data_IF_956865141190
#
_entry.id   IF_956865141190
#
_cell.length_a   1.000
_cell.length_b   1.000
_cell.length_c   1.000
_cell.angle_alpha   90.00
_cell.angle_beta   90.00
_cell.angle_gamma   90.00
#
_symmetry.space_group_name_H-M   'P 1'
#
loop_
_entity.id
_entity.type
_entity.pdbx_description
1 polymer ?
#
# COMPACT_ATOMS: atom_id res chain seq x y z
N UNK A 1 -13.77 -57.16 -38.54
CA UNK A 1 -13.64 -56.64 -37.40
C UNK A 1 -13.48 -55.55 -37.55
N UNK A 2 -14.04 -54.04 -37.19
CA UNK A 2 -13.80 -52.53 -37.38
C UNK A 2 -12.86 -52.15 -36.57
N UNK A 3 -11.96 -51.46 -37.03
CA UNK A 3 -11.06 -50.55 -36.62
C UNK A 3 -11.08 -49.43 -35.57
N UNK A 4 -11.05 -49.86 -34.21
CA UNK A 4 -11.07 -49.10 -33.31
C UNK A 4 -10.45 -47.79 -33.10
N UNK A 5 -8.90 -48.04 -33.91
CA UNK A 5 -8.10 -46.79 -33.67
C UNK A 5 -8.28 -45.41 -34.48
N UNK A 6 -9.12 -45.34 -35.27
CA UNK A 6 -9.53 -43.87 -35.55
C UNK A 6 -9.84 -43.25 -34.32
N UNK A 7 -10.76 -43.10 -33.22
CA UNK A 7 -11.35 -42.73 -32.62
C UNK A 7 -9.99 -41.58 -31.51
N UNK A 8 -9.22 -42.72 -31.18
CA UNK A 8 -8.13 -42.52 -30.34
C UNK A 8 -7.19 -41.45 -31.02
N UNK A 9 -7.01 -41.58 -31.57
CA UNK A 9 -6.32 -40.52 -32.57
C UNK A 9 -7.16 -38.68 -32.32
N UNK A 10 -8.03 -38.80 -32.43
CA UNK A 10 -8.96 -37.67 -32.47
C UNK A 10 -8.89 -36.84 -31.08
N UNK A 11 -9.13 -37.67 -29.87
CA UNK A 11 -9.70 -37.95 -28.52
C UNK A 11 -7.67 -37.01 -28.22
N UNK A 12 -6.69 -37.80 -28.79
CA UNK A 12 -4.91 -36.94 -28.31
C UNK A 12 -5.37 -35.74 -28.84
N UNK A 13 -5.99 -35.42 -29.96
CA UNK A 13 -5.65 -33.96 -30.82
C UNK A 13 -6.69 -33.06 -29.92
N UNK A 14 -7.59 -33.31 -29.70
CA UNK A 14 -8.28 -32.73 -28.71
C UNK A 14 -8.06 -32.22 -27.24
N UNK A 15 -7.26 -33.60 -26.94
CA UNK A 15 -6.62 -32.76 -25.46
C UNK A 15 -5.24 -32.05 -25.55
N UNK A 16 -4.36 -32.67 -27.03
CA UNK A 16 -3.33 -31.51 -27.04
C UNK A 16 -3.72 -30.19 -27.49
N UNK A 17 -4.70 -30.01 -28.10
CA UNK A 17 -5.31 -28.69 -28.14
C UNK A 17 -5.79 -28.06 -27.25
N UNK A 18 -6.47 -28.29 -26.21
CA UNK A 18 -6.90 -27.93 -24.83
C UNK A 18 -5.81 -27.65 -23.93
N UNK A 19 -5.07 -28.36 -23.99
CA UNK A 19 -3.74 -28.16 -23.07
C UNK A 19 -2.90 -27.23 -23.46
N UNK A 20 -3.28 -26.64 -24.95
CA UNK A 20 -2.03 -25.57 -25.62
C UNK A 20 -2.85 -24.27 -25.36
N UNK A 21 -4.57 -24.53 -25.41
CA UNK A 21 -5.20 -23.51 -25.04
C UNK A 21 -5.14 -23.00 -23.61
N UNK A 22 -5.02 -23.59 -22.74
CA UNK A 22 -5.04 -23.34 -21.09
C UNK A 22 -3.52 -23.15 -21.26
N UNK A 23 -2.44 -23.17 -21.66
CA UNK A 23 -0.72 -22.81 -21.30
C UNK A 23 -1.08 -21.22 -21.73
N UNK A 24 -1.88 -21.14 -23.27
CA UNK A 24 -1.43 -20.04 -23.56
C UNK A 24 -2.18 -19.16 -23.04
N UNK A 25 -3.15 -19.20 -22.16
CA UNK A 25 -4.23 -18.35 -21.06
C UNK A 25 -3.68 -18.14 -20.29
N UNK A 26 -2.96 -19.82 -19.16
CA UNK A 26 -2.11 -19.17 -18.21
C UNK A 26 -0.67 -17.98 -18.42
N UNK A 27 -0.26 -18.22 -19.49
CA UNK A 27 1.03 -17.38 -20.29
C UNK A 27 0.64 -16.16 -20.18
N UNK A 28 -0.45 -15.84 -20.75
CA UNK A 28 -0.98 -14.29 -20.72
C UNK A 28 -1.73 -13.87 -19.75
N UNK A 29 -2.03 -14.72 -18.49
CA UNK A 29 -2.87 -13.99 -17.71
C UNK A 29 -1.11 -14.22 -16.72
N UNK A 30 -0.27 -14.62 -16.60
CA UNK A 30 1.17 -14.64 -16.23
C UNK A 30 1.40 -12.68 -16.03
N UNK A 31 1.52 -12.72 -17.83
CA UNK A 31 2.02 -11.86 -18.24
C UNK A 31 1.24 -10.55 -17.77
N UNK A 32 0.27 -10.77 -18.18
CA UNK A 32 -0.67 -9.93 -17.47
C UNK A 32 -0.34 -9.13 -16.17
N UNK A 33 -0.78 -10.08 -15.28
CA UNK A 33 -0.46 -9.58 -13.62
C UNK A 33 1.29 -9.24 -13.38
N UNK A 34 1.75 -9.87 -14.24
CA UNK A 34 3.37 -9.23 -13.94
C UNK A 34 3.53 -7.52 -14.63
N UNK A 35 2.71 -7.32 -15.49
CA UNK A 35 2.55 -6.15 -16.00
C UNK A 35 1.40 -4.85 -15.27
N UNK A 36 0.90 -5.72 -14.11
CA UNK A 36 -0.03 -4.84 -13.55
C UNK A 36 0.81 -3.89 -12.30
N UNK A 37 2.00 -2.98 -12.43
CA UNK A 37 2.09 -2.34 -11.63
C UNK A 37 1.26 -1.82 -11.05
N UNK A 38 1.67 -1.35 -9.31
CA UNK A 38 0.62 -1.20 -8.56
C UNK A 38 -0.08 0.74 -8.75
N UNK A 39 1.04 0.95 -9.52
CA UNK A 39 0.59 2.57 -10.27
C UNK A 39 -0.12 2.88 -11.36
N UNK A 40 -0.37 1.35 -11.88
CA UNK A 40 -1.54 1.85 -13.16
C UNK A 40 -2.74 0.99 -12.76
N UNK A 41 -2.85 0.25 -11.43
CA UNK A 41 -3.98 0.09 -10.45
C UNK A 41 -4.92 1.57 -9.86
N UNK A 42 -3.98 1.97 -9.40
CA UNK A 42 -3.93 3.54 -8.53
C UNK A 42 -4.77 4.12 -9.87
N UNK A 43 -4.21 4.78 -10.78
CA UNK A 43 -5.02 5.03 -11.84
C UNK A 43 -5.93 4.53 -12.99
N UNK A 44 -6.59 3.35 -12.58
CA UNK A 44 -7.61 2.97 -12.76
C UNK A 44 -8.90 3.95 -12.82
N UNK A 45 -10.02 4.01 -13.75
CA UNK A 45 -11.22 4.48 -13.99
C UNK A 45 -11.51 3.93 -12.68
N UNK A 46 -12.02 3.38 -12.06
CA UNK A 46 -12.58 2.73 -10.79
C UNK A 46 -12.34 4.00 -9.79
N UNK A 47 -10.82 3.50 -9.56
CA UNK A 47 -10.09 4.07 -8.48
C UNK A 47 -10.81 5.95 -8.52
N UNK A 48 -10.29 6.74 -9.86
CA UNK A 48 -10.77 7.46 -9.79
C UNK A 48 -12.60 8.21 -9.65
N UNK A 49 -13.57 7.29 -9.51
CA UNK A 49 -14.28 7.33 -9.98
C UNK A 49 -14.81 7.54 -7.71
N UNK A 50 -13.92 6.33 -7.39
CA UNK A 50 -14.45 6.09 -5.44
C UNK A 50 -13.80 7.53 -5.15
N UNK A 51 -12.75 7.84 -5.51
CA UNK A 51 -12.27 8.98 -4.91
C UNK A 51 -12.32 10.72 -5.34
N UNK A 52 -13.62 10.55 -6.13
CA UNK A 52 -14.10 11.84 -6.72
C UNK A 52 -13.40 13.37 -7.11
N UNK A 53 -13.77 13.39 -8.08
CA UNK A 53 -13.52 14.69 -9.27
C UNK A 53 -12.19 15.79 -8.76
N UNK A 54 -12.62 15.63 -7.38
CA UNK A 54 -12.27 17.23 -6.41
C UNK A 54 -10.68 16.55 -5.75
N UNK A 55 -10.42 15.24 -5.98
CA UNK A 55 -9.53 14.77 -5.41
C UNK A 55 -8.95 13.75 -6.16
N UNK A 56 -8.29 14.23 -7.25
CA UNK A 56 -7.84 14.07 -8.36
C UNK A 56 -6.24 13.90 -8.32
N UNK A 57 -6.08 15.11 -8.17
CA UNK A 57 -4.39 15.10 -7.87
C UNK A 57 -4.07 14.55 -6.24
N UNK A 58 -4.49 14.08 -5.69
CA UNK A 58 -4.24 13.22 -4.52
C UNK A 58 -3.77 11.88 -5.30
N UNK A 59 -4.44 11.25 -6.16
CA UNK A 59 -4.35 10.23 -6.88
C UNK A 59 -3.13 10.60 -7.68
N UNK A 60 -2.47 11.44 -7.95
CA UNK A 60 -1.43 11.71 -8.70
C UNK A 60 -0.13 11.69 -7.97
N UNK A 61 -0.66 12.20 -6.39
CA UNK A 61 0.40 12.17 -5.49
C UNK A 61 0.94 10.14 -4.66
N UNK A 62 -0.15 10.06 -5.24
CA UNK A 62 -0.47 8.78 -4.17
C UNK A 62 0.67 7.72 -4.93
N UNK A 63 1.13 7.12 -5.84
CA UNK A 63 2.47 6.90 -5.99
C UNK A 63 3.66 7.09 -5.59
N UNK A 64 4.04 8.52 -5.84
CA UNK A 64 5.18 9.18 -5.09
C UNK A 64 5.05 9.20 -3.09
N UNK A 65 3.91 9.50 -2.80
CA UNK A 65 3.82 9.53 -1.37
C UNK A 65 3.90 7.80 -0.79
N UNK A 66 3.41 6.49 -1.52
CA UNK A 66 3.76 5.39 -1.58
C UNK A 66 4.44 4.67 -1.95
N UNK A 67 5.38 5.32 -1.65
CA UNK A 67 6.99 5.06 -2.15
C UNK A 67 7.29 4.01 -3.50
N UNK A 68 6.60 4.56 -4.75
CA UNK A 68 6.92 4.02 -5.59
C UNK A 68 8.17 4.14 -6.29
N UNK A 69 8.91 5.59 -6.57
CA UNK A 69 9.64 6.00 -6.98
C UNK A 69 11.29 5.58 -6.29
N UNK A 70 10.51 6.26 -4.88
CA UNK A 70 12.17 5.91 -3.71
C UNK A 70 11.20 5.46 -2.67
N UNK A 71 11.89 4.84 -1.70
CA UNK A 71 10.67 4.84 -0.16
C UNK A 71 10.90 6.42 0.67
N UNK A 72 9.66 6.21 1.19
CA UNK A 72 9.49 7.12 2.15
C UNK A 72 9.10 6.98 3.51
N UNK A 73 9.57 7.56 4.28
CA UNK A 73 9.20 7.16 6.36
C UNK A 73 8.82 8.72 6.25
N UNK A 74 7.28 8.20 7.15
CA UNK A 74 6.61 9.28 7.70
C UNK A 74 6.79 9.37 9.12
N UNK A 75 6.61 10.58 9.71
CA UNK A 75 6.24 10.13 11.36
C UNK A 75 4.41 10.49 11.68
N UNK A 76 4.39 9.02 12.13
CA UNK A 76 2.71 9.51 12.28
C UNK A 76 2.45 9.80 13.84
N UNK A 77 1.73 10.60 14.33
CA UNK A 77 1.60 11.55 15.66
C UNK A 77 -0.43 11.25 16.31
N UNK A 78 -0.23 10.48 16.80
CA UNK A 78 -1.96 9.83 17.01
C UNK A 78 -2.45 10.42 17.92
N UNK A 79 -3.53 11.77 18.18
CA UNK A 79 -3.86 12.51 19.02
C UNK A 79 -5.02 12.03 19.49
N UNK A 80 -5.17 12.02 20.60
CA UNK A 80 -6.39 12.23 21.63
C UNK A 80 -7.03 13.23 21.44
N UNK A 81 -8.19 13.98 20.76
CA UNK A 81 -8.64 14.74 20.86
C UNK A 81 -9.96 14.72 22.21
N UNK A 82 -9.92 13.98 22.62
CA UNK A 82 -10.78 13.99 24.23
C UNK A 82 -10.23 14.68 25.23
N UNK A 83 -8.92 14.58 25.13
CA UNK A 83 -8.24 15.38 25.77
C UNK A 83 -8.13 16.58 25.54
N UNK A 84 -8.51 17.68 26.52
CA UNK A 84 -8.48 19.27 26.24
C UNK A 84 -7.33 19.94 26.58
N UNK A 85 -6.56 20.66 25.58
CA UNK A 85 -5.33 20.89 26.04
C UNK A 85 -5.29 22.53 24.90
N UNK A 86 -4.53 23.62 25.44
CA UNK A 86 -3.98 24.34 24.72
C UNK A 86 -3.36 23.68 23.45
N UNK A 87 -3.76 23.99 22.60
CA UNK A 87 -3.18 23.83 21.11
C UNK A 87 -3.99 22.28 20.48
N UNK A 88 -5.06 21.47 20.77
CA UNK A 88 -5.37 20.85 20.53
C UNK A 88 -5.94 19.73 21.13
N UNK A 89 -5.64 18.21 21.18
CA UNK A 89 -6.01 17.16 21.55
C UNK A 89 -4.04 16.57 22.34
N UNK A 90 -4.06 16.06 22.45
CA UNK A 90 -2.96 14.93 23.25
C UNK A 90 -2.36 13.84 22.12
N UNK A 91 -1.01 14.31 22.03
CA UNK A 91 -0.45 13.31 21.22
C UNK A 91 0.59 12.42 22.33
N UNK A 92 -0.35 11.11 22.16
CA UNK A 92 0.30 9.89 23.13
C UNK A 92 1.38 8.73 22.40
N UNK A 93 1.08 8.98 21.52
CA UNK A 93 1.38 7.74 20.86
C UNK A 93 2.29 8.45 19.43
N UNK A 94 3.33 7.86 18.91
CA UNK A 94 3.83 8.22 17.28
C UNK A 94 4.56 6.99 16.99
N UNK A 95 4.54 6.95 15.68
CA UNK A 95 5.03 5.48 14.72
C UNK A 95 5.60 6.11 13.56
N UNK A 96 6.86 5.70 13.05
CA UNK A 96 7.43 5.75 12.21
C UNK A 96 7.23 4.87 11.40
N UNK A 97 6.89 4.50 10.14
CA UNK A 97 6.03 4.23 9.16
C UNK A 97 6.61 3.99 7.61
N UNK A 98 7.60 3.50 6.84
CA UNK A 98 7.94 3.80 5.74
C UNK A 98 7.30 2.81 4.56
N UNK A 99 7.23 3.46 3.43
CA UNK A 99 6.81 2.96 2.22
C UNK A 99 7.77 2.42 1.63
N UNK A 100 7.63 1.61 0.91
CA UNK A 100 8.54 1.47 0.11
C UNK A 100 7.93 -0.14 -1.80
N UNK A 101 7.55 0.79 -2.85
CA UNK A 101 6.99 -0.10 -3.74
C UNK A 101 5.71 -0.25 -3.73
N UNK A 102 5.21 0.72 -2.28
CA UNK A 102 3.46 0.63 -1.90
C UNK A 102 3.19 -0.48 -1.12
N UNK A 103 4.42 -1.16 -0.30
CA UNK A 103 4.59 -1.56 1.08
C UNK A 103 4.64 -1.08 2.04
N UNK A 104 3.93 -1.18 2.67
CA UNK A 104 3.86 -0.56 4.53
C UNK A 104 5.03 -1.49 5.43
N UNK A 105 5.39 -0.96 6.58
CA UNK A 105 6.71 -1.52 6.92
C UNK A 105 6.36 -0.42 8.28
N UNK A 106 6.10 -1.01 9.68
CA UNK A 106 6.35 0.04 10.51
C UNK A 106 7.86 -0.34 11.53
N UNK A 107 8.59 0.50 11.52
CA UNK A 107 9.42 0.90 11.60
C UNK A 107 10.16 1.17 13.25
N UNK A 108 9.35 1.82 14.02
CA UNK A 108 9.04 2.28 15.61
C UNK A 108 7.60 2.70 15.77
N UNK A 109 7.59 2.33 17.24
CA UNK A 109 6.26 3.59 17.45
C UNK A 109 6.35 2.95 19.20
N UNK A 110 6.01 4.01 19.95
CA UNK A 110 6.11 3.78 21.25
C UNK A 110 5.17 5.34 21.73
N UNK A 111 5.04 5.45 22.99
CA UNK A 111 4.44 6.48 23.81
C UNK A 111 5.21 7.92 23.57
N UNK A 112 4.82 8.61 23.33
CA UNK A 112 5.43 9.93 23.63
C UNK A 112 6.31 10.43 24.96
N UNK A 113 5.91 10.03 25.93
CA UNK A 113 6.05 10.11 27.61
C UNK A 113 8.03 9.45 27.25
N UNK A 114 7.75 8.20 26.52
CA UNK A 114 9.28 7.24 26.42
C UNK A 114 10.20 8.38 25.39
N UNK A 115 10.10 9.65 24.64
CA UNK A 115 10.84 10.08 24.12
C UNK A 115 10.85 11.73 25.18
N UNK A 116 10.54 11.73 25.85
CA UNK A 116 10.47 12.95 26.69
C UNK A 116 11.30 12.44 28.21
N UNK A 117 11.05 11.37 28.60
CA UNK A 117 12.09 10.38 29.79
C UNK A 117 13.19 10.55 28.77
N UNK A 118 13.90 10.29 28.00
CA UNK A 118 14.76 10.10 27.18
C UNK A 118 15.36 10.80 27.06
N UNK A 119 14.82 12.14 26.64
CA UNK A 119 15.41 13.54 26.00
C UNK A 119 16.71 13.55 27.07
N UNK A 120 17.63 14.38 26.37
CA UNK A 120 18.70 14.98 27.14
C UNK A 120 17.98 16.12 27.82
N UNK A 121 18.54 16.76 28.85
CA UNK A 121 18.48 17.41 30.24
C UNK A 121 18.19 18.88 29.33
N UNK A 122 19.27 19.19 28.66
CA UNK A 122 19.37 20.48 28.15
C UNK A 122 18.52 20.84 26.70
N UNK A 123 17.72 19.46 26.40
CA UNK A 123 16.57 19.64 25.53
C UNK A 123 15.09 19.86 25.89
N UNK A 124 15.11 19.94 27.69
CA UNK A 124 13.94 20.03 28.32
C UNK A 124 13.43 21.70 28.33
N UNK A 125 13.20 22.15 26.98
CA UNK A 125 12.47 23.07 27.42
C UNK A 125 11.63 23.91 28.22
N UNK A 126 11.58 24.70 28.65
CA UNK A 126 10.42 25.37 30.15
C UNK A 126 9.46 25.53 29.28
N UNK A 127 7.99 25.08 29.75
CA UNK A 127 6.82 25.74 29.21
C UNK A 127 6.79 26.83 29.36
N UNK A 128 6.04 27.68 28.12
CA UNK A 128 6.07 29.24 28.16
C UNK A 128 5.43 29.57 29.12
N UNK A 129 5.66 30.76 29.81
CA UNK A 129 4.81 31.50 31.21
C UNK A 129 3.20 31.85 30.54
N UNK A 130 2.79 30.90 31.73
CA UNK A 130 1.11 31.09 31.78
C UNK A 130 0.59 32.22 31.01
N UNK A 131 -0.61 32.48 29.86
CA UNK A 131 -1.20 33.29 29.25
C UNK A 131 -1.91 34.24 31.04
N UNK A 132 -1.77 34.94 31.16
CA UNK A 132 -2.51 35.33 32.34
C UNK A 132 -3.60 36.34 32.14
#
# INVERSE_FOLDING_TARGET
MPSHHRGLGKIFIILFVTALLIAGAGFYGYQFVKNLTPEKIIQTEFIRKQVGEQNQDLLKLAPKLLGFDRPRTYLWLFENNTELRPGGGFIGVYAVIRFAKGKMELLAMDGTENLDRNAPVDWKQLPPAPIS
#
